data_IF_112130412042
#
_entry.id   IF_112130412042
#
_cell.length_a   1.000
_cell.length_b   1.000
_cell.length_c   1.000
_cell.angle_alpha   90.00
_cell.angle_beta   90.00
_cell.angle_gamma   90.00
#
_symmetry.space_group_name_H-M   'P 1'
#
loop_
_entity.id
_entity.type
_entity.pdbx_description
1 polymer ?
#
# COMPACT_ATOMS: atom_id res chain seq x y z
N UNK A 1 2.46 -28.37 3.22
CA UNK A 1 1.67 -26.74 2.67
C UNK A 1 2.74 -25.22 3.60
N UNK A 2 2.77 -24.43 2.65
CA UNK A 2 3.66 -23.13 3.48
C UNK A 2 2.52 -22.20 3.78
N UNK A 3 2.38 -22.17 5.37
CA UNK A 3 0.93 -21.62 5.56
C UNK A 3 1.49 -20.33 5.63
N UNK A 4 0.72 -19.43 4.70
CA UNK A 4 -0.49 -18.29 4.38
C UNK A 4 -0.27 -17.71 5.20
N UNK A 5 0.30 -16.07 5.43
CA UNK A 5 -0.30 -15.17 6.57
C UNK A 5 -1.91 -14.49 6.20
N UNK A 6 -2.59 -14.63 6.88
CA UNK A 6 -3.65 -14.07 5.97
C UNK A 6 -3.52 -12.50 6.00
N UNK A 7 -4.02 -11.80 5.32
CA UNK A 7 -3.78 -10.47 5.10
C UNK A 7 -4.67 -9.38 4.67
N UNK A 8 -4.97 -7.79 5.03
CA UNK A 8 -6.20 -7.19 4.46
C UNK A 8 -4.89 -5.85 3.89
N UNK A 9 -5.92 -5.68 2.77
CA UNK A 9 -5.15 -4.26 1.89
C UNK A 9 -6.02 -3.29 1.94
N UNK A 10 -5.47 -2.19 2.34
CA UNK A 10 -6.18 -0.97 2.13
C UNK A 10 -5.89 -0.40 0.75
N UNK A 11 -6.99 0.18 0.23
CA UNK A 11 -7.05 1.24 -1.03
C UNK A 11 -7.84 2.16 -1.14
N UNK A 12 -7.61 2.91 -1.65
CA UNK A 12 -8.38 4.89 -1.97
C UNK A 12 -8.87 4.68 -3.40
N UNK A 13 -8.16 4.00 -4.63
CA UNK A 13 -7.95 4.80 -5.71
C UNK A 13 -8.13 3.10 -6.77
N UNK A 14 -6.92 3.47 -8.07
CA UNK A 14 -7.41 2.64 -8.87
C UNK A 14 -7.26 1.17 -8.77
N UNK A 15 -6.27 0.55 -7.74
CA UNK A 15 -5.63 -0.50 -7.44
C UNK A 15 -4.80 -1.39 -8.33
N UNK A 16 -3.92 -0.74 -8.38
CA UNK A 16 -2.45 -1.37 -9.47
C UNK A 16 -1.67 -2.06 -8.74
N UNK A 17 -1.21 -1.21 -7.60
CA UNK A 17 -0.10 -2.52 -6.38
C UNK A 17 -1.22 -3.18 -5.72
N UNK A 18 -2.71 -3.03 -5.38
CA UNK A 18 -3.01 -4.12 -5.26
C UNK A 18 -3.24 -5.53 -6.15
N UNK A 19 -3.66 -5.41 -7.26
CA UNK A 19 -3.61 -6.12 -8.26
C UNK A 19 -2.09 -6.92 -8.36
N UNK A 20 -0.59 -6.08 -8.04
CA UNK A 20 0.30 -7.08 -8.28
C UNK A 20 0.63 -7.81 -7.10
N UNK A 21 -0.19 -6.93 -5.75
CA UNK A 21 -0.24 -8.30 -3.99
C UNK A 21 -0.79 -9.21 -4.40
N UNK A 22 -2.12 -8.85 -5.10
CA UNK A 22 -3.20 -9.83 -5.57
C UNK A 22 -2.41 -11.39 -6.48
N UNK A 23 -1.95 -11.08 -7.60
CA UNK A 23 -1.16 -11.68 -8.13
C UNK A 23 0.18 -12.86 -7.78
N UNK A 24 0.81 -11.84 -6.91
CA UNK A 24 2.13 -12.85 -5.91
C UNK A 24 1.50 -13.31 -5.01
N UNK A 25 0.50 -12.92 -4.72
CA UNK A 25 -0.09 -13.94 -3.07
C UNK A 25 -0.83 -15.16 -3.93
N UNK A 26 -0.73 -15.67 -4.96
CA UNK A 26 -1.17 -16.73 -5.60
C UNK A 26 -0.21 -17.62 -5.93
N UNK A 27 0.87 -17.25 -5.72
CA UNK A 27 2.05 -18.00 -6.25
C UNK A 27 2.34 -18.73 -4.85
N UNK A 28 2.86 -20.09 -4.66
CA UNK A 28 2.86 -21.06 -3.89
C UNK A 28 3.98 -20.37 -2.61
N UNK A 29 4.61 -20.22 -2.74
CA UNK A 29 5.97 -19.93 -2.17
C UNK A 29 5.71 -18.71 -1.23
N UNK A 30 4.14 -17.59 -1.62
CA UNK A 30 4.38 -16.14 -1.29
C UNK A 30 3.78 -16.50 0.12
N UNK A 31 4.69 -15.61 0.97
CA UNK A 31 4.40 -15.62 2.41
C UNK A 31 2.99 -15.39 2.69
N UNK A 32 2.14 -14.36 1.76
CA UNK A 32 0.48 -14.08 2.77
C UNK A 32 -0.56 -14.42 1.48
N UNK A 33 -1.66 -14.51 2.18
CA UNK A 33 -2.61 -14.49 0.91
C UNK A 33 -3.76 -13.39 1.33
N UNK A 34 -3.88 -12.57 0.63
CA UNK A 34 -5.03 -11.74 0.32
C UNK A 34 -6.80 -12.19 0.89
N UNK A 35 -6.93 -12.40 2.44
CA UNK A 35 -7.90 -12.54 3.19
C UNK A 35 -9.18 -11.16 2.93
N UNK A 36 -8.54 -9.99 2.68
CA UNK A 36 -9.91 -8.95 2.58
C UNK A 36 -9.31 -7.81 1.99
N UNK A 37 -10.04 -6.98 1.44
CA UNK A 37 -9.97 -5.65 1.08
C UNK A 37 -10.46 -4.74 1.54
N UNK A 38 -10.74 -3.75 1.88
CA UNK A 38 -10.91 -2.65 2.36
C UNK A 38 -10.82 -1.21 1.88
N UNK A 39 -11.99 -0.69 1.32
CA UNK A 39 -11.91 0.89 1.04
C UNK A 39 -12.44 1.47 1.56
N UNK A 40 -12.20 2.93 1.68
CA UNK A 40 -12.46 4.17 2.33
C UNK A 40 -13.27 5.28 1.20
N UNK A 41 -12.97 4.72 -0.46
CA UNK A 41 -13.55 5.81 -1.46
C UNK A 41 -14.91 4.76 -1.92
N UNK A 42 -15.69 5.22 -2.34
CA UNK A 42 -17.22 4.26 -2.87
C UNK A 42 -16.67 3.82 -4.29
N UNK A 43 -15.97 4.82 -4.87
CA UNK A 43 -16.06 4.86 -6.07
C UNK A 43 -14.02 4.44 -6.47
N UNK A 44 -13.68 3.38 -5.81
CA UNK A 44 -12.68 2.74 -5.93
C UNK A 44 -12.47 1.99 -6.66
N UNK A 45 -11.78 2.16 -8.07
CA UNK A 45 -11.29 1.19 -9.09
C UNK A 45 -10.85 0.00 -8.61
N UNK A 46 -10.06 -0.33 -7.51
CA UNK A 46 -9.51 -1.10 -7.10
C UNK A 46 -10.22 -2.06 -6.58
N UNK A 47 -11.64 -1.99 -6.47
CA UNK A 47 -12.87 -2.92 -6.02
C UNK A 47 -12.86 -3.86 -7.33
N UNK A 48 -12.50 -3.27 -8.46
CA UNK A 48 -13.15 -4.60 -9.19
C UNK A 48 -12.09 -5.39 -9.84
N UNK A 49 -10.78 -5.38 -8.93
CA UNK A 49 -10.07 -6.68 -8.75
C UNK A 49 -10.19 -7.64 -7.30
N UNK A 50 -10.97 -7.34 -6.30
CA UNK A 50 -11.95 -7.81 -5.71
C UNK A 50 -12.85 -8.37 -5.99
N UNK A 51 -13.96 -8.22 -6.77
CA UNK A 51 -14.69 -8.73 -7.36
C UNK A 51 -13.65 -10.00 -8.22
N UNK A 52 -13.40 -9.69 -9.22
CA UNK A 52 -12.39 -10.58 -10.65
C UNK A 52 -11.55 -11.68 -9.80
N UNK A 53 -11.21 -11.41 -8.89
CA UNK A 53 -10.03 -12.57 -8.18
C UNK A 53 -11.35 -13.09 -6.73
N UNK A 54 -12.57 -12.81 -6.35
CA UNK A 54 -13.35 -13.51 -5.52
C UNK A 54 -12.78 -13.45 -4.33
N UNK A 55 -12.37 -12.12 -4.44
CA UNK A 55 -11.43 -11.84 -2.59
C UNK A 55 -12.95 -10.86 -1.78
N UNK A 56 -12.89 -11.26 -0.47
CA UNK A 56 -13.59 -10.63 0.36
C UNK A 56 -13.17 -9.22 0.45
N UNK A 57 -14.12 -8.62 0.35
CA UNK A 57 -14.50 -6.89 0.37
C UNK A 57 -15.12 -5.90 1.28
N UNK A 58 -14.79 -4.84 1.79
CA UNK A 58 -15.68 -4.18 2.55
C UNK A 58 -15.29 -2.48 1.60
N UNK A 59 -16.58 -1.63 1.59
CA UNK A 59 -16.34 -0.07 1.39
C UNK A 59 -17.10 0.60 2.54
N UNK A 60 -16.16 1.82 3.38
CA UNK A 60 -16.29 2.22 4.54
C UNK A 60 -16.23 3.51 3.90
N UNK A 61 -16.90 3.81 3.34
CA UNK A 61 -16.87 5.62 2.72
C UNK A 61 -17.55 6.41 3.75
N UNK A 62 -17.52 7.62 3.50
CA UNK A 62 -18.29 8.62 3.86
C UNK A 62 -18.10 8.77 5.51
N UNK A 63 -17.28 7.76 6.20
CA UNK A 63 -17.16 7.67 7.70
C UNK A 63 -16.38 8.78 8.29
N UNK A 64 -16.15 9.04 9.07
CA UNK A 64 -15.26 9.68 10.51
C UNK A 64 -13.69 8.88 10.76
N UNK A 65 -12.76 9.28 10.73
CA UNK A 65 -11.64 8.53 10.70
C UNK A 65 -11.71 7.30 11.72
N UNK A 66 -12.52 7.58 12.79
CA UNK A 66 -12.65 6.45 14.23
C UNK A 66 -13.42 6.07 13.74
N UNK A 67 -15.03 6.01 13.18
CA UNK A 67 -15.81 5.12 12.57
C UNK A 67 -15.02 3.94 11.16
N UNK A 68 -14.48 4.21 10.83
CA UNK A 68 -13.66 3.39 9.20
C UNK A 68 -12.74 2.72 9.97
N UNK A 69 -12.02 3.18 10.91
CA UNK A 69 -11.12 2.53 12.07
C UNK A 69 -11.59 1.65 12.82
N UNK A 70 -12.70 2.09 13.45
CA UNK A 70 -13.45 0.55 14.04
C UNK A 70 -13.74 -0.76 13.74
N UNK A 71 -14.75 -0.30 12.40
CA UNK A 71 -15.01 -1.44 11.55
C UNK A 71 -14.50 -2.25 10.80
N UNK A 72 -13.29 -1.41 10.43
CA UNK A 72 -11.81 -1.84 9.82
C UNK A 72 -11.47 -3.29 10.66
N UNK A 73 -10.75 -3.08 12.06
CA UNK A 73 -10.69 -3.84 12.83
C UNK A 73 -11.71 -5.10 13.34
N UNK A 74 -12.45 -4.83 13.65
CA UNK A 74 -13.76 -5.14 13.64
C UNK A 74 -13.92 -6.83 12.55
N UNK A 75 -13.72 -6.44 11.21
CA UNK A 75 -13.68 -7.04 10.38
C UNK A 75 -12.25 -8.07 9.90
N UNK A 76 -11.09 -7.03 10.39
CA UNK A 76 -9.75 -7.74 10.44
C UNK A 76 -9.93 -8.66 11.55
N UNK A 77 -10.16 -8.67 12.76
CA UNK A 77 -10.12 -9.88 13.93
C UNK A 77 -10.79 -10.95 13.35
N UNK A 78 -12.09 -11.06 13.17
CA UNK A 78 -13.21 -11.58 12.52
C UNK A 78 -12.86 -12.98 11.43
N UNK A 79 -11.69 -12.38 10.45
CA UNK A 79 -11.31 -13.20 9.61
C UNK A 79 -9.21 -13.50 10.26
N UNK A 80 -9.16 -13.05 11.54
CA UNK A 80 -7.94 -13.13 11.49
C UNK A 80 -6.89 -13.20 11.04
N UNK A 81 -6.69 -11.74 10.42
CA UNK A 81 -6.38 -10.95 9.79
C UNK A 81 -4.30 -10.58 10.94
N UNK A 82 -3.38 -11.14 10.23
CA UNK A 82 -2.19 -10.71 10.86
C UNK A 82 -0.97 -9.71 10.25
N UNK A 83 -1.28 -9.41 8.85
CA UNK A 83 -0.38 -8.62 8.01
C UNK A 83 -1.33 -7.55 7.47
N UNK A 84 -1.31 -6.57 7.14
CA UNK A 84 -1.70 -5.46 6.68
C UNK A 84 -0.72 -4.35 5.38
N UNK A 85 -1.39 -4.22 4.27
CA UNK A 85 -0.73 -3.58 3.49
C UNK A 85 -1.89 -2.16 3.26
N UNK A 86 -0.98 -0.84 3.00
CA UNK A 86 -1.98 0.23 2.71
C UNK A 86 -1.15 0.36 1.08
N UNK A 87 -2.16 0.42 0.05
CA UNK A 87 -1.62 0.31 -1.98
C UNK A 87 -2.80 1.38 -2.24
N UNK A 88 -1.90 2.66 -1.89
CA UNK A 88 -2.00 3.54 -2.46
C UNK A 88 -3.77 3.81 -1.71
N UNK A 89 -3.63 4.19 -0.43
CA UNK A 89 -4.85 4.16 0.60
C UNK A 89 -4.37 5.84 0.82
N UNK A 90 -5.17 6.96 1.18
CA UNK A 90 -5.09 8.48 0.80
C UNK A 90 -5.25 9.19 2.61
N UNK A 91 -5.32 7.92 3.32
CA UNK A 91 -5.80 8.75 4.86
C UNK A 91 -4.68 7.95 5.82
N UNK A 92 -4.54 9.03 6.96
CA UNK A 92 -3.47 8.22 7.72
C UNK A 92 -4.12 7.34 8.60
N UNK A 93 -3.49 6.54 9.52
CA UNK A 93 -4.23 5.57 10.36
C UNK A 93 -3.51 6.10 12.03
N UNK A 94 -4.66 6.27 12.90
CA UNK A 94 -4.13 6.85 13.96
C UNK A 94 -3.27 5.48 14.62
N UNK A 95 -2.64 6.37 15.84
CA UNK A 95 -1.88 5.36 16.83
C UNK A 95 -2.51 4.56 17.47
N UNK A 96 -3.74 5.02 17.99
CA UNK A 96 -4.88 3.92 18.57
C UNK A 96 -5.23 2.61 17.62
N UNK A 97 -5.41 2.84 16.53
CA UNK A 97 -5.26 1.93 15.35
C UNK A 97 -4.06 0.76 15.05
N UNK A 98 -2.94 1.09 15.10
CA UNK A 98 -2.25 0.97 14.79
C UNK A 98 -1.59 0.14 16.23
N UNK A 99 -1.51 0.52 17.02
CA UNK A 99 -1.87 -0.53 18.64
C UNK A 99 -2.93 -1.25 18.44
N UNK A 100 -4.05 -1.13 18.35
CA UNK A 100 -4.70 -2.02 18.38
C UNK A 100 -4.78 -3.21 17.33
N UNK A 101 -4.21 -2.70 16.06
CA UNK A 101 -4.01 -4.00 15.16
C UNK A 101 -2.62 -5.14 15.84
N UNK A 102 -1.93 -4.08 15.93
CA UNK A 102 -0.89 -5.01 16.79
C UNK A 102 -0.13 -5.86 15.41
N UNK A 103 -0.02 -5.72 14.75
CA UNK A 103 0.62 -6.44 13.65
C UNK A 103 1.75 -5.60 12.79
N UNK A 104 2.47 -6.27 11.88
CA UNK A 104 2.82 -5.27 10.66
C UNK A 104 2.09 -4.56 9.63
N UNK A 105 2.15 -3.19 9.48
CA UNK A 105 1.69 -2.55 8.80
C UNK A 105 2.52 -2.34 7.60
N UNK A 106 2.75 -2.31 6.62
CA UNK A 106 3.65 -1.58 5.67
C UNK A 106 2.82 -1.00 4.44
N UNK A 107 3.37 0.18 3.72
CA UNK A 107 2.66 1.43 3.14
C UNK A 107 4.14 0.94 1.47
N UNK A 108 3.51 1.65 0.51
CA UNK A 108 4.17 1.75 -0.48
C UNK A 108 3.91 3.43 -0.59
N UNK A 109 5.06 4.41 -1.12
CA UNK A 109 5.16 5.70 -1.27
C UNK A 109 5.94 6.21 -2.29
N UNK A 110 5.24 6.69 -3.03
CA UNK A 110 6.16 7.34 -4.77
C UNK A 110 7.39 8.39 -4.58
N UNK A 111 8.45 8.18 -3.48
CA UNK A 111 9.59 8.84 -3.37
C UNK A 111 10.79 8.30 -2.51
N UNK A 112 11.94 8.47 -2.73
CA UNK A 112 13.43 7.90 -2.10
C UNK A 112 12.60 8.52 -0.61
N UNK A 113 12.02 8.04 0.12
CA UNK A 113 12.00 8.50 1.84
C UNK A 113 13.51 8.67 2.44
N UNK A 114 13.80 9.48 3.10
CA UNK A 114 12.71 10.53 3.85
C UNK A 114 12.39 10.85 3.17
N UNK A 115 12.93 11.71 1.84
CA UNK A 115 12.51 12.94 0.85
C UNK A 115 11.38 12.76 0.32
N UNK A 116 10.53 13.86 -0.02
CA UNK A 116 9.30 14.27 -0.38
C UNK A 116 8.03 13.33 0.11
N UNK A 117 7.79 13.02 1.60
CA UNK A 117 6.66 13.02 2.28
C UNK A 117 5.98 13.21 2.24
N UNK A 118 3.99 12.74 2.20
CA UNK A 118 2.96 13.40 1.73
C UNK A 118 2.44 13.39 0.88
N UNK A 119 1.42 14.29 0.39
CA UNK A 119 0.71 14.12 -1.38
C UNK A 119 1.97 15.02 -2.31
N UNK A 120 1.60 14.61 -3.85
CA UNK A 120 1.84 15.60 -4.75
C UNK A 120 3.01 15.30 -5.23
N UNK A 121 3.94 14.39 -4.78
CA UNK A 121 5.39 13.49 -4.93
C UNK A 121 5.89 14.14 -6.18
N UNK A 122 5.40 13.42 -7.09
CA UNK A 122 5.77 13.44 -8.59
C UNK A 122 6.64 14.67 -9.33
N UNK A 123 4.89 15.94 -9.07
CA UNK A 123 4.94 17.45 -9.22
C UNK A 123 6.53 18.04 -8.38
N UNK A 124 6.37 17.68 -6.76
CA UNK A 124 7.41 18.07 -6.24
C UNK A 124 8.69 18.06 -6.19
N UNK A 125 8.96 16.98 -6.64
CA UNK A 125 10.43 15.86 -7.54
C UNK A 125 10.47 17.02 -8.78
N UNK A 126 9.70 17.23 -9.75
CA UNK A 126 10.36 17.79 -10.92
C UNK A 126 10.60 19.02 -10.75
N UNK A 127 9.41 20.04 -9.66
CA UNK A 127 10.00 21.00 -9.40
C UNK A 127 10.97 21.39 -8.69
N UNK A 128 11.64 20.54 -8.18
CA UNK A 128 13.35 20.57 -7.66
C UNK A 128 14.05 20.34 -8.10
N UNK A 129 13.72 19.87 -9.86
CA UNK A 129 14.83 19.17 -10.59
C UNK A 129 15.50 18.49 -9.77
N UNK A 130 15.24 17.30 -9.51
CA UNK A 130 15.85 16.28 -8.70
C UNK A 130 16.20 15.17 -9.97
N UNK A 131 17.29 14.73 -10.12
CA UNK A 131 18.30 14.14 -11.16
C UNK A 131 17.47 12.50 -10.81
N UNK A 132 16.84 11.98 -9.78
CA UNK A 132 16.81 10.96 -9.54
C UNK A 132 15.13 11.08 -8.76
N UNK A 133 14.05 10.51 -8.75
CA UNK A 133 13.00 9.72 -8.03
C UNK A 133 12.81 7.71 -7.56
N UNK A 134 11.71 7.69 -7.08
CA UNK A 134 11.78 6.24 -6.76
C UNK A 134 10.81 6.10 -5.85
N UNK A 135 10.57 4.55 -5.32
CA UNK A 135 9.45 4.44 -4.40
C UNK A 135 9.89 4.21 -3.21
N UNK A 136 9.36 3.62 -1.84
CA UNK A 136 10.22 3.19 -1.09
C UNK A 136 8.17 2.36 -0.50
N UNK A 137 9.15 0.93 -0.33
CA UNK A 137 8.09 0.45 1.31
C UNK A 137 8.23 0.83 2.28
N UNK A 138 7.98 0.78 3.22
CA UNK A 138 8.50 0.64 4.74
C UNK A 138 7.05 0.70 5.64
N UNK A 139 7.46 -0.05 6.82
CA UNK A 139 6.56 -0.25 7.95
C UNK A 139 5.79 1.48 8.64
N UNK A 140 4.73 1.26 8.43
CA UNK A 140 3.40 1.94 9.18
C UNK A 140 4.01 2.29 10.77
N UNK A 141 3.95 3.71 11.25
CA UNK A 141 4.11 4.33 12.24
C UNK A 141 3.17 5.54 12.24
N UNK A 142 2.78 6.20 13.43
CA UNK A 142 2.05 7.16 13.77
C UNK A 142 2.26 8.32 12.98
N UNK A 143 3.82 8.45 12.47
CA UNK A 143 4.39 9.28 11.62
C UNK A 143 4.22 9.38 10.16
N UNK A 144 3.87 10.55 9.67
CA UNK A 144 3.54 10.29 8.24
C UNK A 144 4.85 9.99 7.68
N UNK A 145 5.14 8.60 6.54
CA UNK A 145 5.62 8.08 5.72
C UNK A 145 7.11 8.04 6.55
N UNK A 146 6.90 7.60 7.71
CA UNK A 146 8.46 7.97 8.35
C UNK A 146 8.97 6.93 9.18
N UNK A 147 8.34 5.82 8.85
CA UNK A 147 8.06 4.22 9.71
C UNK A 147 9.92 3.61 8.55
N UNK A 148 10.50 2.64 9.42
CA UNK A 148 11.70 2.00 9.05
C UNK A 148 11.07 1.42 7.85
N UNK A 149 12.06 2.03 6.86
CA UNK A 149 12.17 1.05 5.24
C UNK A 149 12.76 0.42 5.34
N UNK A 150 12.02 -1.15 4.47
CA UNK A 150 12.07 -2.46 3.89
C UNK A 150 12.72 -2.36 2.80
N UNK A 151 12.39 -1.53 1.80
CA UNK A 151 12.66 -1.62 0.60
C UNK A 151 12.93 -0.37 -0.39
N UNK A 152 13.45 0.53 -1.04
CA UNK A 152 13.49 1.31 -1.86
C UNK A 152 13.89 0.77 -3.91
N UNK A 153 13.80 1.15 -4.62
CA UNK A 153 13.85 1.41 -5.92
C UNK A 153 13.89 3.22 -6.31
N UNK A 154 15.05 2.88 -7.28
CA UNK A 154 15.26 4.63 -7.43
C UNK A 154 15.21 4.36 -8.87
N UNK A 155 14.72 5.37 -9.57
CA UNK A 155 14.21 6.01 -11.06
C UNK A 155 15.24 6.90 -11.66
N UNK A 156 15.76 6.85 -12.59
CA UNK A 156 16.21 8.20 -13.27
C UNK A 156 15.11 8.81 -14.20
N UNK A 157 15.08 10.62 -13.17
CA UNK A 157 14.24 11.50 -14.05
C UNK A 157 14.83 11.75 -15.78
N UNK A 158 14.11 11.56 -16.52
CA UNK A 158 14.40 12.14 -18.10
C UNK A 158 14.75 13.52 -18.00
N UNK A 159 15.67 14.25 -19.21
CA UNK A 159 15.47 15.55 -19.40
C UNK A 159 14.08 16.25 -19.46
N UNK A 160 12.95 15.45 -19.97
CA UNK A 160 11.77 16.04 -20.34
C UNK A 160 10.73 15.28 -19.75
N UNK A 161 11.29 14.71 -18.63
CA UNK A 161 10.00 14.34 -17.55
C UNK A 161 9.04 15.04 -17.43
N UNK A 162 7.51 14.58 -17.60
CA UNK A 162 5.94 15.18 -17.19
C UNK A 162 5.79 13.96 -15.68
N UNK A 163 5.00 15.13 -15.56
CA UNK A 163 4.28 14.77 -14.25
C UNK A 163 3.51 12.80 -14.21
N UNK A 164 2.98 12.99 -15.38
CA UNK A 164 2.02 11.37 -15.84
C UNK A 164 3.07 10.84 -16.66
N UNK A 165 4.48 10.76 -17.19
CA UNK A 165 5.31 9.93 -17.03
C UNK A 165 6.16 9.47 -16.54
N UNK A 166 6.71 10.56 -15.32
CA UNK A 166 7.59 9.94 -13.84
C UNK A 166 6.12 8.87 -13.10
N UNK A 167 5.13 9.68 -13.06
CA UNK A 167 3.96 8.54 -12.11
C UNK A 167 3.58 7.00 -12.54
N UNK A 168 3.88 7.16 -14.00
CA UNK A 168 3.81 5.48 -14.84
C UNK A 168 5.18 5.12 -14.61
N UNK A 169 6.09 5.71 -14.81
CA UNK A 169 7.46 4.99 -14.66
C UNK A 169 7.48 3.95 -13.40
N UNK A 170 7.39 4.88 -12.08
CA UNK A 170 7.41 5.08 -11.05
C UNK A 170 6.29 4.10 -10.94
N UNK A 171 5.49 4.18 -10.74
CA UNK A 171 4.23 2.91 -10.83
C UNK A 171 4.94 1.39 -11.37
N UNK A 172 4.89 1.14 -12.35
CA UNK A 172 6.12 -0.16 -13.02
C UNK A 172 6.98 -1.04 -11.51
N UNK A 173 7.68 0.49 -11.00
CA UNK A 173 8.32 -0.21 -10.16
C UNK A 173 7.99 -0.51 -8.98
N UNK A 174 7.10 0.49 -8.14
CA UNK A 174 5.80 0.07 -7.22
C UNK A 174 5.73 -1.79 -7.42
N UNK A 175 4.86 -1.79 -8.49
CA UNK A 175 4.60 -3.66 -8.88
C UNK A 175 5.11 -4.52 -8.66
N UNK A 176 6.61 -3.97 -9.00
CA UNK A 176 7.62 -5.29 -8.57
C UNK A 176 7.96 -4.91 -7.46
N UNK A 177 8.47 -3.06 -6.58
CA UNK A 177 8.60 -4.00 -5.71
C UNK A 177 8.16 -4.45 -4.27
N UNK A 178 6.86 -3.92 -4.22
CA UNK A 178 5.89 -4.86 -3.27
C UNK A 178 5.64 -5.74 -2.63
N UNK A 179 5.76 -6.72 -3.98
CA UNK A 179 5.73 -7.86 -3.65
C UNK A 179 7.29 -8.50 -3.31
N UNK A 180 8.45 -7.67 -3.15
CA UNK A 180 9.60 -8.08 -2.93
C UNK A 180 9.38 -7.57 -1.72
N UNK A 181 9.26 -6.65 -1.29
CA UNK A 181 9.17 -5.93 0.45
C UNK A 181 8.47 -7.04 1.38
N UNK A 182 7.08 -7.33 0.41
CA UNK A 182 6.39 -8.42 1.49
C UNK A 182 7.05 -9.88 1.52
N UNK A 183 7.97 -10.20 0.73
CA UNK A 183 9.02 -11.35 0.90
C UNK A 183 9.71 -11.03 2.11
N UNK A 184 10.48 -9.80 1.91
CA UNK A 184 11.72 -9.70 3.01
C UNK A 184 11.28 -9.17 4.55
N UNK A 185 9.73 -9.16 4.57
CA UNK A 185 8.92 -9.07 5.82
C UNK A 185 9.02 -10.28 6.67
N UNK A 186 9.06 -11.57 5.84
CA UNK A 186 8.79 -12.55 6.29
C UNK A 186 10.43 -13.53 6.24
N UNK A 187 11.11 -13.12 6.18
CA UNK A 187 12.42 -13.71 5.89
C UNK A 187 13.05 -13.60 7.15
#
# INVERSE_FOLDING_TARGET
MVNKVNSCVFISGNGSNLKSIIKSSREYNFPIKVGLIISNKTKARGIYYAKKYSIPYKIFSNLNQKDFERKSIYEIKKRKIKFLCLAGFLSILSDSFIKTFGFNIINIHPSLLPKYKGLNVHSRVLKNKEKYSGCTVHYVNPELDSGKIILQEKVLIDKNETVDSLRRKILKQEHKLYPRSIISVFK
#
